data_IF_904480279329
#
_entry.id   IF_904480279329
#
_cell.length_a   1.000
_cell.length_b   1.000
_cell.length_c   1.000
_cell.angle_alpha   90.00
_cell.angle_beta   90.00
_cell.angle_gamma   90.00
#
_symmetry.space_group_name_H-M   'P 1'
#
loop_
_entity.id
_entity.type
_entity.pdbx_description
1 polymer ?
#
# COMPACT_ATOMS: atom_id res chain seq x y z
N UNK A 1 31.65 -30.65 -58.28
CA UNK A 1 30.45 -30.58 -57.65
C UNK A 1 30.30 -29.86 -56.04
N UNK A 2 29.60 -29.06 -55.43
CA UNK A 2 29.32 -28.50 -54.53
C UNK A 2 29.85 -28.05 -53.54
N UNK A 3 29.80 -26.52 -52.89
CA UNK A 3 29.21 -25.71 -52.10
C UNK A 3 28.84 -26.48 -50.90
N UNK A 4 29.67 -26.33 -49.96
CA UNK A 4 29.26 -25.62 -48.73
C UNK A 4 30.38 -24.78 -48.20
N UNK A 5 29.90 -23.39 -47.51
CA UNK A 5 29.13 -22.52 -46.72
C UNK A 5 30.11 -22.27 -45.71
N UNK A 6 30.52 -20.86 -45.66
CA UNK A 6 30.87 -19.95 -44.39
C UNK A 6 30.13 -20.30 -43.39
N UNK A 7 30.71 -20.38 -42.34
CA UNK A 7 30.08 -19.69 -40.85
C UNK A 7 31.05 -19.36 -40.40
N UNK A 8 32.06 -17.81 -40.39
CA UNK A 8 32.64 -17.16 -39.17
C UNK A 8 31.34 -16.43 -38.22
N UNK A 9 31.80 -16.66 -37.48
CA UNK A 9 31.15 -16.01 -35.87
C UNK A 9 32.47 -15.77 -34.72
N UNK A 10 32.40 -14.37 -35.19
CA UNK A 10 33.95 -14.37 -34.13
C UNK A 10 32.64 -13.80 -32.58
N UNK A 11 32.73 -14.74 -31.15
CA UNK A 11 32.81 -14.03 -29.95
C UNK A 11 33.74 -13.36 -29.28
N UNK A 12 33.80 -12.38 -29.40
CA UNK A 12 34.73 -11.04 -28.74
C UNK A 12 33.31 -10.54 -27.72
N UNK A 13 34.05 -10.14 -26.83
CA UNK A 13 32.99 -8.91 -25.77
C UNK A 13 32.67 -9.83 -24.90
N UNK A 14 32.94 -10.17 -23.49
CA UNK A 14 32.94 -10.53 -22.30
C UNK A 14 33.93 -9.39 -21.69
N UNK A 15 34.20 -8.44 -21.84
CA UNK A 15 34.46 -7.34 -20.83
C UNK A 15 34.24 -5.74 -21.09
N UNK A 16 32.68 -6.10 -20.51
CA UNK A 16 32.21 -4.39 -20.20
C UNK A 16 31.42 -4.85 -19.35
N UNK A 17 31.54 -3.97 -18.14
CA UNK A 17 30.83 -3.25 -17.14
C UNK A 17 29.94 -3.74 -16.67
N UNK A 18 29.88 -4.69 -15.04
CA UNK A 18 28.63 -4.74 -14.12
C UNK A 18 28.24 -3.05 -14.25
N UNK A 19 26.74 -2.45 -14.56
CA UNK A 19 26.74 -1.15 -14.77
C UNK A 19 26.54 -1.23 -13.45
N UNK A 20 26.76 -0.28 -12.59
CA UNK A 20 26.16 0.26 -11.20
C UNK A 20 24.45 0.78 -11.52
N UNK A 21 23.58 0.17 -11.76
CA UNK A 21 22.78 0.53 -11.60
C UNK A 21 22.01 0.44 -10.35
N UNK A 22 21.86 0.40 -9.31
CA UNK A 22 21.65 0.63 -8.24
C UNK A 22 21.41 1.47 -7.00
N UNK A 23 22.09 2.64 -7.80
CA UNK A 23 22.17 3.78 -6.75
C UNK A 23 20.87 4.72 -6.79
N UNK A 24 20.73 4.70 -5.48
CA UNK A 24 19.68 5.77 -4.85
C UNK A 24 18.67 6.79 -6.34
N UNK A 25 17.86 6.22 -7.11
CA UNK A 25 16.23 6.80 -7.81
C UNK A 25 15.56 7.41 -6.34
N UNK A 26 15.79 7.74 -5.47
CA UNK A 26 14.82 7.83 -4.25
C UNK A 26 14.74 9.55 -3.92
N UNK A 27 16.29 9.77 -4.91
CA UNK A 27 17.16 11.38 -4.40
C UNK A 27 16.53 12.37 -4.53
N UNK A 28 15.99 13.06 -5.62
CA UNK A 28 15.53 13.98 -6.57
C UNK A 28 13.61 13.97 -6.57
N UNK A 29 12.81 13.52 -5.94
CA UNK A 29 11.27 14.33 -5.31
C UNK A 29 11.40 15.35 -4.46
N UNK A 30 10.62 16.40 -4.82
CA UNK A 30 10.63 17.66 -3.86
C UNK A 30 9.39 17.25 -2.99
N UNK A 31 9.30 17.65 -1.99
CA UNK A 31 7.98 17.82 -0.90
C UNK A 31 7.32 17.94 -1.14
N UNK A 32 6.96 18.56 -2.19
CA UNK A 32 5.62 18.93 -2.79
C UNK A 32 5.09 17.86 -3.83
N UNK A 33 5.96 17.18 -4.31
CA UNK A 33 5.32 16.09 -5.18
C UNK A 33 5.04 14.92 -4.28
N UNK A 34 5.87 14.57 -3.24
CA UNK A 34 5.64 13.82 -2.06
C UNK A 34 4.37 14.02 -1.38
N UNK A 35 3.59 15.03 -1.00
CA UNK A 35 2.59 16.05 -0.52
C UNK A 35 1.67 15.57 -1.87
N UNK A 36 1.57 16.24 -2.87
CA UNK A 36 0.61 16.04 -3.94
C UNK A 36 -0.05 14.01 -3.96
N UNK A 37 1.12 13.21 -4.45
CA UNK A 37 0.79 12.08 -4.48
C UNK A 37 -0.21 11.41 -2.82
N UNK A 38 0.06 12.02 -1.86
CA UNK A 38 -0.06 11.43 -0.81
C UNK A 38 -2.10 11.67 -1.09
N UNK A 39 -1.83 13.21 -1.59
CA UNK A 39 -3.83 13.67 -1.43
C UNK A 39 -4.38 13.22 -2.65
N UNK A 40 -3.85 12.54 -3.41
CA UNK A 40 -4.26 11.73 -4.70
C UNK A 40 -5.21 10.43 -4.34
N UNK A 41 -3.81 9.70 -3.12
CA UNK A 41 -4.48 8.94 -2.64
C UNK A 41 -5.98 8.86 -1.68
N UNK A 42 -5.33 9.83 -0.92
CA UNK A 42 -6.65 10.54 -0.19
C UNK A 42 -7.99 10.47 -0.83
N UNK A 43 -7.50 11.60 -1.72
CA UNK A 43 -9.00 11.49 -2.49
C UNK A 43 -9.66 10.53 -3.07
N UNK A 44 -8.92 9.32 -3.31
CA UNK A 44 -9.65 8.29 -3.66
C UNK A 44 -10.06 7.48 -3.35
N UNK A 45 -9.45 7.40 -1.44
CA UNK A 45 -10.25 6.74 -0.39
C UNK A 45 -11.29 7.63 -0.73
N UNK A 46 -11.61 8.40 -0.54
CA UNK A 46 -12.82 9.32 -0.39
C UNK A 46 -13.92 8.89 -1.28
N UNK A 47 -13.67 8.28 -2.43
CA UNK A 47 -14.78 7.61 -3.13
C UNK A 47 -15.04 6.30 -3.10
N UNK A 48 -14.23 5.77 -1.94
CA UNK A 48 -14.33 4.08 -2.03
C UNK A 48 -15.36 4.08 -0.44
N UNK A 49 -15.83 2.97 -0.61
CA UNK A 49 -16.70 3.36 0.41
C UNK A 49 -15.75 2.30 2.16
N UNK A 50 -15.58 2.34 3.05
CA UNK A 50 -15.31 1.53 4.38
C UNK A 50 -15.49 0.19 4.52
N UNK A 51 -17.12 -0.12 4.19
CA UNK A 51 -17.68 -1.66 4.65
C UNK A 51 -18.47 -2.04 2.81
N UNK A 52 -18.95 -2.70 3.30
CA UNK A 52 -19.83 -3.08 2.24
C UNK A 52 -21.53 -2.16 2.33
N UNK A 53 -21.63 -1.71 3.24
CA UNK A 53 -22.52 -1.00 3.22
C UNK A 53 -22.45 0.61 2.46
N UNK A 54 -23.33 1.11 1.86
CA UNK A 54 -23.25 2.57 0.53
C UNK A 54 -23.29 3.44 2.27
N UNK A 55 -23.80 3.28 3.24
CA UNK A 55 -23.46 4.59 4.47
C UNK A 55 -22.09 4.31 5.29
N UNK A 56 -21.26 3.23 4.73
CA UNK A 56 -19.92 3.48 5.55
C UNK A 56 -18.71 4.35 4.30
N UNK A 57 -18.62 5.30 5.61
CA UNK A 57 -17.51 6.30 4.79
C UNK A 57 -16.38 6.61 5.80
N UNK A 58 -15.29 7.29 4.95
CA UNK A 58 -14.60 7.98 5.56
C UNK A 58 -14.58 9.39 6.05
N UNK A 59 -14.22 10.56 7.16
CA UNK A 59 -14.51 11.63 7.62
C UNK A 59 -13.58 11.93 7.96
N UNK A 60 -13.23 13.19 8.21
CA UNK A 60 -12.07 13.76 8.58
C UNK A 60 -10.52 13.22 8.64
N UNK A 61 -10.45 13.17 7.30
CA UNK A 61 -9.39 12.38 7.36
C UNK A 61 -8.26 13.59 7.01
N UNK A 62 -7.32 12.98 7.96
CA UNK A 62 -5.94 13.79 8.26
C UNK A 62 -4.70 13.02 7.83
N UNK A 63 -3.74 13.75 7.51
CA UNK A 63 -2.62 13.48 6.79
C UNK A 63 -0.96 13.75 7.74
N UNK A 64 -0.07 12.71 7.43
CA UNK A 64 1.39 13.53 8.08
C UNK A 64 2.33 12.49 7.57
N UNK A 65 3.33 13.38 6.95
CA UNK A 65 4.52 12.89 6.08
C UNK A 65 5.30 13.42 7.41
N UNK A 66 5.98 12.28 7.20
CA UNK A 66 7.93 12.66 8.37
C UNK A 66 8.73 12.03 7.25
N UNK A 67 10.24 12.94 7.45
CA UNK A 67 10.78 12.52 6.17
C UNK A 67 11.74 11.43 6.98
N UNK A 68 12.88 11.01 6.28
CA UNK A 68 13.97 9.47 6.82
C UNK A 68 14.75 10.30 8.31
N UNK A 69 14.51 9.44 9.20
CA UNK A 69 15.45 9.56 10.11
C UNK A 69 16.87 9.25 10.10
N UNK A 70 17.05 8.82 9.09
CA UNK A 70 18.46 8.52 8.38
C UNK A 70 18.51 9.14 7.03
N UNK A 71 19.92 9.21 6.01
CA UNK A 71 20.30 9.74 4.92
C UNK A 71 19.85 8.26 3.80
N UNK A 72 19.61 6.81 4.89
CA UNK A 72 19.04 6.00 3.63
C UNK A 72 18.18 5.63 3.95
N UNK A 73 17.26 6.10 4.59
CA UNK A 73 15.88 5.86 5.01
C UNK A 73 14.71 6.39 4.20
N UNK A 74 13.50 5.93 4.48
CA UNK A 74 12.23 6.26 3.42
C UNK A 74 11.62 7.32 4.28
N UNK A 75 10.81 8.21 3.34
CA UNK A 75 10.01 8.68 4.08
C UNK A 75 8.49 7.83 4.61
N UNK A 76 8.20 8.20 5.31
CA UNK A 76 6.94 7.77 5.96
C UNK A 76 6.00 8.60 6.02
N UNK A 77 4.59 7.95 6.01
CA UNK A 77 3.39 8.75 5.69
C UNK A 77 2.31 7.92 6.89
N UNK A 78 0.92 8.72 7.27
CA UNK A 78 0.45 8.35 7.89
C UNK A 78 -1.15 9.17 7.60
N UNK A 79 -1.66 8.32 7.10
CA UNK A 79 -3.40 8.55 6.91
C UNK A 79 -4.26 8.30 7.85
N UNK A 80 -4.60 8.85 8.72
CA UNK A 80 -5.96 8.72 10.04
C UNK A 80 -7.25 9.65 9.18
N UNK A 81 -8.05 8.54 9.75
CA UNK A 81 -9.30 9.00 9.28
C UNK A 81 -10.25 8.40 10.50
N UNK A 82 -11.47 8.95 10.59
CA UNK A 82 -13.06 9.05 11.40
C UNK A 82 -13.68 7.89 10.25
N UNK A 83 -14.39 7.03 10.63
CA UNK A 83 -15.76 6.60 9.89
C UNK A 83 -16.87 6.22 10.16
N UNK A 84 -17.61 7.14 9.85
CA UNK A 84 -19.10 7.39 9.41
C UNK A 84 -19.91 5.89 9.24
N UNK A 85 -20.24 5.27 10.39
CA UNK A 85 -21.20 4.24 10.04
C UNK A 85 -21.95 3.98 11.13
N UNK A 86 -23.46 3.48 11.29
CA UNK A 86 -24.65 2.78 12.55
C UNK A 86 -23.45 2.11 13.23
N UNK A 87 -23.13 2.62 14.39
CA UNK A 87 -21.80 2.10 15.38
C UNK A 87 -22.64 2.85 16.74
N UNK A 88 -22.38 2.16 17.54
CA UNK A 88 -22.14 2.81 19.16
C UNK A 88 -21.42 3.75 19.61
N UNK A 89 -20.08 3.76 18.91
CA UNK A 89 -18.89 4.31 18.92
C UNK A 89 -18.11 4.95 18.09
N UNK A 90 -17.11 5.95 18.36
CA UNK A 90 -16.88 6.34 17.13
C UNK A 90 -15.69 5.43 16.37
N UNK A 91 -15.70 4.97 15.50
CA UNK A 91 -14.40 3.94 14.53
C UNK A 91 -13.56 5.10 13.77
N UNK A 92 -12.51 4.28 13.83
CA UNK A 92 -11.23 5.03 13.01
C UNK A 92 -10.40 4.18 12.34
N UNK A 93 -9.57 4.51 11.84
CA UNK A 93 -8.37 3.93 11.06
C UNK A 93 -7.28 4.90 10.70
N UNK A 94 -6.36 3.89 10.63
CA UNK A 94 -4.64 4.71 10.86
C UNK A 94 -3.97 3.50 9.41
N UNK A 95 -3.81 4.28 8.68
CA UNK A 95 -2.96 3.69 7.39
C UNK A 95 -1.43 4.14 6.83
N UNK A 96 -0.61 3.61 7.08
CA UNK A 96 1.10 3.64 7.18
C UNK A 96 1.58 3.15 5.99
N UNK A 97 2.35 4.10 5.31
CA UNK A 97 3.20 4.38 3.95
C UNK A 97 4.55 4.51 4.06
N UNK A 98 5.25 3.88 3.39
CA UNK A 98 6.37 4.62 2.74
C UNK A 98 6.85 4.29 1.63
N UNK A 99 7.56 5.85 1.41
CA UNK A 99 7.90 6.09 -0.16
C UNK A 99 9.26 5.34 -0.34
N UNK A 100 8.81 4.53 -2.05
CA UNK A 100 9.93 3.48 -2.04
C UNK A 100 9.74 3.59 -3.10
N UNK A 101 10.98 3.35 -4.07
CA UNK A 101 10.89 3.22 -5.86
C UNK A 101 10.23 3.85 -6.49
N UNK A 102 10.27 5.20 -6.02
CA UNK A 102 9.17 6.54 -6.77
C UNK A 102 7.75 5.99 -6.41
N UNK A 103 7.56 5.34 -5.19
CA UNK A 103 6.05 5.20 -5.11
C UNK A 103 5.68 5.02 -3.39
N UNK A 104 4.42 5.50 -3.26
CA UNK A 104 3.85 5.07 -2.34
C UNK A 104 3.40 3.89 -1.60
N UNK A 105 4.23 3.02 -0.88
CA UNK A 105 3.71 1.99 -0.49
C UNK A 105 3.25 1.75 0.94
N UNK A 106 1.45 1.50 0.70
CA UNK A 106 0.84 0.84 2.18
C UNK A 106 1.66 0.03 2.61
N UNK A 107 2.07 -0.27 3.91
CA UNK A 107 2.51 -1.56 4.63
C UNK A 107 2.23 -1.58 6.08
N UNK A 108 1.17 -0.91 6.42
CA UNK A 108 0.28 -1.30 8.02
C UNK A 108 -0.92 -0.88 8.16
N UNK A 109 -1.93 -1.19 8.08
CA UNK A 109 -3.44 -0.59 8.68
C UNK A 109 -3.72 -0.89 10.07
N UNK A 110 -4.51 -0.16 10.42
CA UNK A 110 -5.43 0.03 11.95
C UNK A 110 -6.46 -0.05 11.74
N UNK A 111 -7.82 -0.57 12.03
CA UNK A 111 -9.22 -0.05 11.97
C UNK A 111 -9.30 -0.50 13.48
N UNK A 112 -10.18 0.43 14.02
CA UNK A 112 -10.52 0.21 15.48
C UNK A 112 -12.29 0.56 15.11
N UNK A 113 -12.98 -0.72 15.73
CA UNK A 113 -14.68 -0.71 15.49
C UNK A 113 -14.95 -0.96 17.09
N UNK A 114 -16.39 -0.77 17.46
CA UNK A 114 -17.00 -0.89 18.10
C UNK A 114 -17.14 -2.27 17.99
N UNK A 115 -17.33 -3.11 17.37
CA UNK A 115 -17.09 -4.55 17.15
C UNK A 115 -15.71 -5.34 17.05
N UNK A 116 -15.03 -4.43 16.40
CA UNK A 116 -13.76 -5.80 16.58
C UNK A 116 -12.62 -4.14 16.20
N UNK A 117 -11.08 -4.93 16.75
CA UNK A 117 -9.99 -4.15 16.06
C UNK A 117 -9.27 -5.11 14.96
N UNK A 118 -9.03 -4.95 13.85
CA UNK A 118 -8.51 -4.89 13.03
C UNK A 118 -6.66 -4.59 12.50
N UNK A 119 -6.05 -5.05 12.07
CA UNK A 119 -4.47 -5.03 12.33
C UNK A 119 -4.14 -5.90 10.70
N UNK A 120 -3.40 -4.93 10.21
CA UNK A 120 -2.91 -5.34 8.62
C UNK A 120 -1.07 -5.02 8.83
N UNK A 121 -0.79 -6.15 8.01
CA UNK A 121 0.49 -5.94 7.91
C UNK A 121 0.72 -6.25 6.28
N UNK A 122 0.43 -5.31 5.20
CA UNK A 122 0.79 -5.95 3.74
C UNK A 122 -0.49 -6.89 3.24
N UNK A 123 0.16 -7.62 3.02
CA UNK A 123 -0.86 -9.02 2.13
C UNK A 123 -1.81 -10.13 3.54
N UNK A 124 -1.35 -9.44 4.88
CA UNK A 124 -2.05 -10.16 5.98
C UNK A 124 -2.77 -9.37 7.12
N UNK A 125 -3.95 -10.35 7.36
CA UNK A 125 -4.76 -9.61 8.47
C UNK A 125 -4.65 -10.12 10.13
N UNK A 126 -5.27 -9.50 10.79
CA UNK A 126 -5.38 -10.25 12.38
C UNK A 126 -6.78 -9.17 12.72
N UNK A 127 -7.79 -10.03 13.19
CA UNK A 127 -8.74 -9.52 13.75
C UNK A 127 -9.18 -10.21 15.25
N UNK A 128 -9.13 -9.30 15.58
CA UNK A 128 -9.50 -9.39 17.68
C UNK A 128 -10.73 -8.70 17.87
N UNK A 129 -12.25 -9.63 18.06
CA UNK A 129 -13.03 -9.47 18.82
C UNK A 129 -13.55 -8.49 19.85
N UNK A 130 -14.18 -7.50 19.55
CA UNK A 130 -13.95 -6.03 21.03
C UNK A 130 -15.19 -7.50 22.26
N UNK A 131 -15.97 -8.31 22.00
CA UNK A 131 -16.78 -8.83 22.52
C UNK A 131 -16.79 -10.43 22.68
N UNK A 132 -15.44 -10.65 22.15
CA UNK A 132 -15.37 -12.40 22.38
C UNK A 132 -14.02 -12.41 22.10
N UNK A 133 -13.41 -13.52 22.97
CA UNK A 133 -11.70 -14.02 22.94
C UNK A 133 -11.26 -14.37 21.45
N UNK A 134 -12.30 -14.22 20.46
CA UNK A 134 -11.63 -14.98 19.01
C UNK A 134 -10.60 -14.07 18.40
N UNK A 135 -10.06 -14.95 18.03
CA UNK A 135 -9.04 -14.26 17.23
C UNK A 135 -8.85 -14.87 15.60
N UNK A 136 -9.14 -14.14 15.20
CA UNK A 136 -9.09 -14.50 13.57
C UNK A 136 -8.07 -13.80 12.26
N UNK A 137 -7.45 -14.66 11.84
CA UNK A 137 -5.68 -14.20 10.81
C UNK A 137 -6.18 -15.06 9.28
N UNK A 138 -5.58 -13.80 8.35
CA UNK A 138 -5.65 -14.43 6.88
C UNK A 138 -4.75 -13.97 5.68
N UNK A 139 -5.10 -14.13 5.12
CA UNK A 139 -4.75 -13.44 3.56
C UNK A 139 -5.28 -12.47 2.80
N UNK A 140 -5.20 -11.24 2.61
CA UNK A 140 -6.51 -10.09 2.04
C UNK A 140 -6.44 -10.65 0.44
N UNK A 141 -5.82 -11.34 -0.03
CA UNK A 141 -5.56 -11.63 -1.64
C UNK A 141 -7.29 -13.43 -1.38
N UNK A 142 -6.92 -13.80 -0.28
CA UNK A 142 -7.87 -15.25 0.01
C UNK A 142 -9.20 -14.03 0.27
N UNK A 143 -8.70 -13.20 1.60
CA UNK A 143 -10.37 -12.47 2.23
C UNK A 143 -10.99 -11.67 1.04
N UNK A 144 -10.51 -11.05 0.13
CA UNK A 144 -11.12 -10.35 -1.22
C UNK A 144 -12.01 -11.28 -1.98
N UNK A 145 -11.14 -12.37 -2.21
CA UNK A 145 -11.67 -13.77 -3.08
C UNK A 145 -13.16 -14.17 -2.46
N UNK A 146 -13.34 -14.44 -0.96
CA UNK A 146 -13.83 -15.23 -0.03
C UNK A 146 -15.14 -14.32 0.64
N UNK A 147 -15.14 -12.93 0.16
CA UNK A 147 -15.56 -11.93 0.36
C UNK A 147 -16.35 -11.87 1.93
N UNK A 148 -15.71 -12.32 2.90
CA UNK A 148 -15.89 -12.41 4.32
C UNK A 148 -15.10 -11.43 5.04
N UNK A 149 -14.48 -10.48 4.47
CA UNK A 149 -13.73 -9.47 5.11
C UNK A 149 -14.16 -8.33 4.87
N UNK A 150 -14.67 -7.19 6.06
CA UNK A 150 -15.53 -6.19 6.12
C UNK A 150 -14.51 -5.10 6.24
N UNK A 151 -13.51 -4.11 5.83
CA UNK A 151 -12.42 -3.66 6.04
C UNK A 151 -12.48 -2.40 5.23
N UNK A 152 -11.89 -1.67 5.20
CA UNK A 152 -11.54 0.14 4.48
C UNK A 152 -10.37 -0.47 3.56
N UNK A 153 -9.39 -1.56 4.30
CA UNK A 153 -8.20 -1.83 3.87
C UNK A 153 -7.99 -2.43 2.48
N UNK A 154 -9.22 -3.45 2.74
CA UNK A 154 -9.32 -3.82 1.28
C UNK A 154 -9.29 -3.09 0.15
N UNK A 155 -10.44 -2.55 0.04
CA UNK A 155 -10.22 -0.83 -1.11
C UNK A 155 -9.75 -0.15 -1.44
N UNK A 156 -8.94 0.12 -0.10
CA UNK A 156 -7.63 0.81 -0.16
C UNK A 156 -6.57 0.12 -1.03
N UNK A 157 -6.22 -1.03 -0.42
CA UNK A 157 -5.15 -2.08 -1.07
C UNK A 157 -5.40 -2.63 -2.79
N UNK A 158 -6.42 -2.74 -2.58
CA UNK A 158 -6.94 -3.38 -4.24
C UNK A 158 -7.02 -2.23 -5.42
N UNK A 159 -8.19 -1.44 -4.82
CA UNK A 159 -9.00 -0.55 -5.85
C UNK A 159 -8.40 1.15 -5.74
N UNK A 160 -7.92 1.70 -4.67
CA UNK A 160 -7.41 2.65 -4.82
C UNK A 160 -5.63 2.48 -5.34
N UNK A 161 -4.89 1.39 -4.38
CA UNK A 161 -4.03 1.22 -4.91
C UNK A 161 -3.94 0.41 -6.02
N UNK A 162 -2.34 -0.46 -6.08
CA UNK A 162 -2.39 -1.67 -6.89
C UNK A 162 -1.37 -2.37 -5.98
N UNK A 163 -2.42 -3.21 -5.21
CA UNK A 163 -1.79 -4.18 -4.54
C UNK A 163 -0.54 -3.82 -3.21
N UNK A 164 -1.57 -2.29 -2.65
CA UNK A 164 -1.14 -1.51 -1.34
C UNK A 164 0.37 -1.05 -2.27
N UNK A 165 0.19 -0.69 -4.04
CA UNK A 165 1.22 0.24 -4.25
C UNK A 165 0.54 1.20 -5.28
N UNK A 166 1.03 2.53 -4.98
CA UNK A 166 0.18 3.65 -5.60
C UNK A 166 -0.09 3.24 -6.50
N UNK A 167 -1.09 4.06 -7.37
CA UNK A 167 -1.33 3.66 -8.99
C UNK A 167 -0.65 5.71 -9.58
N UNK A 168 0.07 5.28 -10.58
CA UNK A 168 0.81 5.85 -11.81
C UNK A 168 -0.30 6.27 -12.89
#
# INVERSE_FOLDING_TARGET
MRRICLVLIAIAIICFGFPAYARAESANMSDSQLVERLERIVRSMQQVHFCYNENCSYRNIETKIEPPANPDGKYAATIMTEIDRPSAGLDTADYHFIFSNNRWQLIKGEEYTDVADYVFDRDRYEIYSVHTNRKFQGDIVQAKNDGNLKSGYLPLYFDVLDNGLERI
#
